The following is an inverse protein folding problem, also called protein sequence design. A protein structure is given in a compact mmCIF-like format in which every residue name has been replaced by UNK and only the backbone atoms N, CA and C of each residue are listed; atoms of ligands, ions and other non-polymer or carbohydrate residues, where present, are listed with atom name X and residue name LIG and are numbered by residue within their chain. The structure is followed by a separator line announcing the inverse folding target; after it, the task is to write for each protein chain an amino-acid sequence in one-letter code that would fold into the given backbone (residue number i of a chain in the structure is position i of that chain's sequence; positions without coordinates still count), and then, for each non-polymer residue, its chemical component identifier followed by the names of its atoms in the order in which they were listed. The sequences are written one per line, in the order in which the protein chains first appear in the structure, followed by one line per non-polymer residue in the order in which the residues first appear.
data_IF_034140131957
#
_entry.id   IF_034140131957
#
_cell.length_a   1.000
_cell.length_b   1.000
_cell.length_c   1.000
_cell.angle_alpha   90.00
_cell.angle_beta   90.00
_cell.angle_gamma   90.00
#
_symmetry.space_group_name_H-M   'P 1'
#
loop_
_entity.id
_entity.type
_entity.pdbx_description
1 polymer ?
#
# COMPACT_ATOMS: atom_id res chain seq x y z
N UNK A 1 19.71 3.15 -20.39
CA UNK A 1 18.66 4.39 -20.37
C UNK A 1 18.16 4.00 -18.73
N UNK A 2 18.02 5.40 -18.15
CA UNK A 2 17.62 5.61 -16.30
C UNK A 2 16.23 5.54 -16.66
N UNK A 3 15.68 4.33 -16.77
CA UNK A 3 13.98 3.96 -16.50
C UNK A 3 13.70 4.32 -14.93
N UNK A 4 12.84 4.97 -14.88
CA UNK A 4 12.52 5.22 -13.40
C UNK A 4 11.56 4.11 -12.94
N UNK A 5 12.03 3.40 -11.89
CA UNK A 5 11.20 2.35 -11.48
C UNK A 5 10.26 2.40 -10.21
N UNK A 6 9.10 2.41 -10.52
CA UNK A 6 8.02 2.42 -9.41
C UNK A 6 7.31 1.22 -8.62
N UNK A 7 7.76 1.16 -7.81
CA UNK A 7 7.50 -0.73 -6.59
C UNK A 7 5.72 -0.41 -6.70
N UNK A 8 4.20 -0.72 -7.54
CA UNK A 8 3.23 -0.81 -7.67
C UNK A 8 2.30 -2.01 -6.74
N UNK A 9 2.02 -1.66 -5.47
CA UNK A 9 1.53 -2.76 -4.62
C UNK A 9 2.02 -3.52 -3.25
N UNK A 10 1.36 -3.71 -2.58
CA UNK A 10 2.02 -4.48 -1.23
C UNK A 10 2.38 -3.88 -0.37
N UNK A 11 2.41 -2.52 -0.63
CA UNK A 11 3.10 -1.75 0.84
C UNK A 11 1.90 -1.38 1.79
N UNK A 12 1.85 -2.54 2.88
CA UNK A 12 1.17 -2.36 4.28
C UNK A 12 2.04 -1.78 5.28
N UNK A 13 3.28 -1.99 5.55
CA UNK A 13 3.78 -1.50 6.40
C UNK A 13 5.24 -0.21 6.20
N UNK A 14 5.47 0.39 6.76
CA UNK A 14 7.00 1.32 6.74
C UNK A 14 7.62 0.43 6.30
N UNK A 15 8.24 -0.83 6.49
CA UNK A 15 9.08 -1.60 6.46
C UNK A 15 9.19 -2.04 4.91
N UNK A 16 7.98 -2.05 4.06
CA UNK A 16 7.49 -2.64 3.00
C UNK A 16 8.53 -1.45 1.81
N UNK A 17 8.39 0.02 2.36
CA UNK A 17 8.93 0.85 1.43
C UNK A 17 10.16 0.81 1.46
N UNK A 18 10.89 0.23 2.75
CA UNK A 18 12.32 0.66 2.80
C UNK A 18 12.89 -0.73 1.75
N UNK A 19 12.28 -1.88 1.70
CA UNK A 19 12.68 -3.02 0.93
C UNK A 19 12.76 -2.96 -0.32
N UNK A 20 11.28 -1.90 -0.74
CA UNK A 20 10.90 -1.77 -2.23
C UNK A 20 12.62 -0.72 -2.72
N UNK A 21 12.78 0.56 -2.15
CA UNK A 21 13.53 1.02 -2.17
C UNK A 21 14.96 0.33 -2.43
N UNK A 22 15.33 -0.18 -1.67
CA UNK A 22 16.82 -1.21 -1.52
C UNK A 22 16.63 -2.21 -2.59
N UNK A 23 15.41 -2.77 -3.11
CA UNK A 23 15.62 -3.55 -4.57
C UNK A 23 15.77 -2.83 -5.38
N UNK A 24 15.83 -1.61 -5.12
CA UNK A 24 16.21 -0.91 -6.67
C UNK A 24 14.46 -0.17 -7.20
N UNK A 25 13.71 -0.10 -6.35
CA UNK A 25 12.70 0.89 -6.76
C UNK A 25 12.91 2.16 -6.19
N UNK A 26 12.48 3.33 -7.63
CA UNK A 26 12.55 4.66 -7.33
C UNK A 26 11.52 5.46 -6.46
N UNK A 27 10.52 5.02 -5.91
CA UNK A 27 9.47 5.49 -6.05
C UNK A 27 8.52 3.79 -5.48
N UNK A 28 7.78 4.08 -4.92
CA UNK A 28 6.45 3.16 -4.47
C UNK A 28 4.98 3.77 -4.64
N UNK A 29 4.01 3.26 -4.98
CA UNK A 29 2.74 3.18 -5.11
C UNK A 29 2.15 2.89 -3.88
N UNK A 30 0.98 3.27 -3.75
CA UNK A 30 0.34 2.93 -2.13
C UNK A 30 -1.00 3.13 -2.43
N UNK A 31 -1.88 2.25 -2.38
CA UNK A 31 -3.46 2.26 -2.65
C UNK A 31 -4.51 2.11 -1.33
N UNK A 32 -4.02 0.94 -0.64
CA UNK A 32 -4.92 0.65 0.27
C UNK A 32 -4.91 1.63 1.50
N UNK A 33 -3.38 1.64 1.95
CA UNK A 33 -3.10 2.40 3.47
C UNK A 33 -3.25 3.96 3.55
N UNK A 34 -4.10 4.68 1.86
CA UNK A 34 -4.35 5.96 1.85
C UNK A 34 -6.07 6.01 1.28
N UNK A 35 -6.11 4.61 1.37
CA UNK A 35 -7.80 4.65 0.49
C UNK A 35 -8.83 5.21 1.51
N UNK A 36 -8.76 4.73 3.01
CA UNK A 36 -8.82 5.41 4.18
C UNK A 36 -8.84 6.38 4.50
N UNK A 37 -8.26 7.00 3.97
CA UNK A 37 -8.30 8.48 4.37
C UNK A 37 -8.95 9.65 3.84
N UNK A 38 -9.23 10.79 4.70
CA UNK A 38 -10.01 12.30 4.24
C UNK A 38 -9.63 12.67 3.24
N UNK A 39 -8.69 12.55 2.50
CA UNK A 39 -8.42 13.19 0.85
C UNK A 39 -8.53 12.19 0.01
N UNK A 40 -8.56 10.93 0.36
CA UNK A 40 -9.07 9.94 -0.48
C UNK A 40 -10.34 9.71 -0.92
N UNK A 41 -10.65 9.66 -2.25
CA UNK A 41 -12.41 9.55 -2.76
C UNK A 41 -12.98 8.48 -2.08
N UNK A 42 -14.33 8.57 -1.63
CA UNK A 42 -15.20 7.53 -1.50
C UNK A 42 -16.25 8.38 -0.03
N UNK A 43 -17.27 7.64 0.07
CA UNK A 43 -18.10 8.03 1.09
C UNK A 43 -17.43 7.10 2.78
N UNK A 44 -17.77 8.05 3.67
CA UNK A 44 -17.72 7.46 4.77
C UNK A 44 -18.82 7.01 5.31
N UNK A 45 -19.02 5.91 6.00
CA UNK A 45 -19.98 5.39 6.36
C UNK A 45 -19.85 4.56 7.62
N UNK A 46 -20.88 4.72 8.48
CA UNK A 46 -20.83 3.58 9.89
C UNK A 46 -21.40 2.47 10.26
N UNK A 47 -20.34 1.38 10.57
CA UNK A 47 -21.03 0.00 10.46
C UNK A 47 -20.51 -0.67 11.75
N UNK A 48 -21.42 -1.17 12.71
CA UNK A 48 -21.36 -1.62 13.53
C UNK A 48 -20.50 -0.96 14.62
N UNK A 49 -20.84 0.92 15.02
CA UNK A 49 -20.14 1.57 15.79
C UNK A 49 -18.64 2.34 15.43
N UNK A 50 -18.08 1.58 13.98
CA UNK A 50 -17.00 2.00 13.50
C UNK A 50 -16.87 2.40 11.99
N UNK A 51 -16.35 3.42 11.85
CA UNK A 51 -16.00 4.26 10.47
C UNK A 51 -15.39 3.55 9.51
N UNK A 52 -15.74 3.68 8.34
CA UNK A 52 -15.19 2.49 6.94
C UNK A 52 -15.38 3.85 6.01
N UNK A 53 -14.61 3.97 4.86
CA UNK A 53 -14.68 4.56 3.31
C UNK A 53 -14.60 3.33 2.48
N UNK A 54 -16.03 4.37 1.85
CA UNK A 54 -15.97 3.33 0.15
C UNK A 54 -14.40 3.07 -0.64
N UNK A 55 -14.25 1.62 -0.95
CA UNK A 55 -12.68 1.79 -2.42
C UNK A 55 -13.91 1.03 -3.43
N UNK A 56 -12.93 1.31 -4.05
CA UNK A 56 -12.97 1.34 -4.92
C UNK A 56 -11.86 0.99 -5.99
N UNK A 57 -10.93 -0.78 -6.11
CA UNK A 57 -10.09 -0.59 -6.99
C UNK A 57 -10.30 0.11 -8.66
N UNK A 58 -9.22 0.25 -9.04
CA UNK A 58 -9.11 0.89 -10.98
C UNK A 58 -9.55 -0.17 -11.19
N UNK A 59 -8.95 -1.61 -11.17
CA UNK A 59 -9.34 -2.59 -12.50
C UNK A 59 -11.29 -3.35 -11.63
N UNK A 60 -11.79 -2.67 -10.93
CA UNK A 60 -12.99 -3.06 -10.36
C UNK A 60 -13.99 -2.90 -11.58
N UNK A 61 -15.12 -3.47 -11.89
CA UNK A 61 -16.35 -3.36 -12.68
C UNK A 61 -17.01 -1.85 -12.80
N UNK A 62 -16.89 -1.52 -11.57
CA UNK A 62 -17.51 0.25 -11.20
C UNK A 62 -16.84 0.96 -12.11
N UNK A 63 -15.40 0.42 -11.79
CA UNK A 63 -14.73 1.78 -12.07
C UNK A 63 -14.17 1.63 -13.62
N UNK A 64 -14.49 0.09 -14.25
CA UNK A 64 -14.16 0.49 -16.10
C UNK A 64 -15.48 0.86 -16.17
N UNK A 65 -16.84 0.87 -15.76
CA UNK A 65 -18.00 1.50 -16.25
C UNK A 65 -17.75 2.81 -16.12
N UNK A 66 -16.72 3.23 -15.18
CA UNK A 66 -16.54 4.64 -15.20
C UNK A 66 -15.46 5.75 -15.79
N UNK A 67 -14.89 4.58 -16.86
CA UNK A 67 -13.57 5.09 -18.05
C UNK A 67 -12.28 4.46 -17.54
N UNK A 68 -12.23 3.54 -16.68
CA UNK A 68 -10.77 2.99 -16.28
C UNK A 68 -10.56 1.91 -17.41
N UNK A 69 -11.42 1.45 -17.94
CA UNK A 69 -11.37 0.66 -18.77
C UNK A 69 -9.88 0.69 -19.65
N UNK A 70 -9.66 1.49 -20.51
CA UNK A 70 -8.58 1.57 -21.11
C UNK A 70 -7.32 1.10 -20.66
N UNK A 71 -6.98 1.78 -18.88
CA UNK A 71 -6.03 1.15 -18.52
C UNK A 71 -5.80 -0.29 -18.32
N UNK A 72 -6.90 -1.13 -18.75
CA UNK A 72 -6.73 -2.41 -18.46
C UNK A 72 -7.14 -3.18 -19.84
N UNK A 73 -6.48 -2.43 -21.07
CA UNK A 73 -6.76 -2.81 -22.51
C UNK A 73 -8.01 -3.45 -22.98
N UNK A 74 -9.09 -3.30 -21.98
CA UNK A 74 -10.70 -3.58 -22.36
C UNK A 74 -11.28 -2.42 -22.93
N UNK A 75 -11.76 -2.62 -23.99
CA UNK A 75 -12.52 -1.17 -25.00
C UNK A 75 -13.78 -0.95 -23.99
N UNK A 76 -14.38 -0.02 -23.84
CA UNK A 76 -15.82 0.39 -23.35
C UNK A 76 -16.86 -0.67 -24.21
N UNK A 77 -17.34 -0.98 -22.61
CA UNK A 77 -18.34 -2.16 -22.84
C UNK A 77 -19.78 -1.47 -22.62
N UNK A 78 -21.02 -1.79 -23.60
CA UNK A 78 -22.78 -1.47 -23.39
C UNK A 78 -22.54 -2.57 -21.84
N UNK A 79 -22.12 -3.52 -22.08
CA UNK A 79 -22.56 -4.72 -21.73
C UNK A 79 -21.55 -5.03 -20.44
N UNK A 80 -21.75 -4.83 -19.21
CA UNK A 80 -20.86 -4.82 -18.26
C UNK A 80 -20.11 -6.16 -18.05
N UNK A 81 -21.17 -7.18 -18.12
CA UNK A 81 -20.76 -8.72 -18.35
C UNK A 81 -19.29 -8.77 -18.62
N UNK A 82 -19.00 -8.34 -19.88
CA UNK A 82 -18.47 -8.57 -20.68
C UNK A 82 -16.53 -7.92 -19.89
N UNK A 83 -16.48 -7.13 -18.81
CA UNK A 83 -15.63 -7.07 -18.01
C UNK A 83 -14.70 -7.92 -17.85
N UNK A 84 -13.46 -8.12 -17.84
CA UNK A 84 -12.82 -9.16 -16.54
C UNK A 84 -12.15 -8.17 -15.69
N UNK A 85 -12.76 -8.85 -14.47
CA UNK A 85 -12.41 -7.20 -13.14
C UNK A 85 -11.31 -8.03 -12.59
N UNK A 86 -10.35 -7.25 -12.96
CA UNK A 86 -8.93 -7.34 -12.28
C UNK A 86 -8.40 -6.26 -10.66
N UNK A 87 -9.98 -5.84 -10.09
CA UNK A 87 -9.67 -4.85 -8.77
C UNK A 87 -10.89 -5.28 -8.36
N UNK A 88 -11.13 -4.74 -6.93
CA UNK A 88 -12.42 -5.22 -5.88
C UNK A 88 -12.70 -3.73 -5.88
N UNK A 89 -14.11 -3.73 -5.04
CA UNK A 89 -14.66 -2.80 -4.35
C UNK A 89 -15.12 -3.60 -3.38
N UNK A 90 -15.37 -2.53 -1.89
CA UNK A 90 -15.46 -2.81 -0.97
C UNK A 90 -15.38 -1.54 0.11
N UNK A 91 -14.99 -1.63 1.17
CA UNK A 91 -14.56 -1.04 2.05
C UNK A 91 -13.43 -0.78 3.17
N UNK A 92 -12.81 -0.32 3.39
CA UNK A 92 -11.51 -0.18 4.13
C UNK A 92 -12.20 0.65 5.82
N UNK A 93 -11.34 0.57 6.62
CA UNK A 93 -11.18 1.30 8.16
C UNK A 93 -11.09 2.34 7.86
N UNK A 94 -11.98 3.53 8.19
CA UNK A 94 -11.11 5.26 8.04
C UNK A 94 -10.41 5.42 8.98
N UNK A 95 -9.57 5.80 8.15
CA UNK A 95 -8.39 6.13 9.03
C UNK A 95 -8.00 7.77 9.31
N UNK A 96 -8.69 8.92 9.04
CA UNK A 96 -8.46 10.24 9.22
C UNK A 96 -7.23 10.74 8.43
N UNK A 97 -7.11 11.94 8.71
CA UNK A 97 -6.05 12.49 7.34
C UNK A 97 -4.65 11.75 7.08
N UNK A 98 -4.81 12.22 5.87
CA UNK A 98 -3.36 11.34 4.92
C UNK A 98 -2.38 12.00 5.84
N UNK A 99 -1.79 12.94 6.85
CA UNK A 99 -0.64 13.39 6.92
C UNK A 99 -0.28 12.41 8.27
N UNK A 100 -0.88 11.46 8.81
CA UNK A 100 -0.72 10.61 10.12
C UNK A 100 -0.71 9.57 9.40
N UNK A 101 -0.45 9.62 8.50
CA UNK A 101 -0.25 8.14 7.88
C UNK A 101 1.23 8.63 6.98
N UNK A 102 1.47 9.29 6.72
CA UNK A 102 2.69 9.46 6.23
C UNK A 102 4.00 9.72 7.07
N UNK A 103 3.80 10.44 8.30
CA UNK A 103 4.01 10.72 9.15
C UNK A 103 5.02 9.51 9.42
N UNK A 104 3.94 8.26 10.13
CA UNK A 104 4.15 7.08 10.34
C UNK A 104 4.93 6.37 9.44
N UNK A 105 5.00 6.33 7.83
CA UNK A 105 5.23 5.67 6.70
C UNK A 105 6.83 6.38 6.49
N UNK A 106 7.04 7.57 6.82
CA UNK A 106 8.63 8.61 6.26
C UNK A 106 8.98 7.77 7.83
N UNK A 107 8.51 8.12 9.10
CA UNK A 107 9.26 7.98 10.13
C UNK A 107 9.78 6.81 10.16
N UNK A 108 9.17 5.38 9.94
CA UNK A 108 9.52 4.41 10.06
C UNK A 108 10.46 3.79 8.55
N UNK A 109 10.65 4.61 7.59
CA UNK A 109 11.33 4.68 6.58
C UNK A 109 13.26 4.57 6.68
N UNK A 110 12.61 6.15 7.99
CA UNK A 110 14.24 6.75 8.25
C UNK A 110 14.65 5.94 9.59
N UNK A 111 13.99 5.16 10.42
CA UNK A 111 14.24 4.08 10.99
C UNK A 111 15.05 2.90 10.60
N UNK A 112 14.63 2.65 9.56
CA UNK A 112 14.86 1.63 8.36
C UNK A 112 16.38 1.69 8.06
N UNK A 113 16.78 3.23 7.58
CA UNK A 113 17.28 3.57 7.09
C UNK A 113 18.82 4.10 8.28
N UNK A 114 18.55 4.24 9.27
CA UNK A 114 19.53 4.31 10.95
C UNK A 114 19.66 3.07 10.59
N UNK A 115 19.02 1.64 10.97
CA UNK A 115 19.50 0.40 11.08
C UNK A 115 20.95 -0.04 10.21
N UNK A 116 20.30 0.71 8.83
CA UNK A 116 21.00 0.53 7.76
C UNK A 116 22.55 1.36 7.69
N UNK A 117 22.38 2.17 8.17
CA UNK A 117 23.77 3.49 8.44
C UNK A 117 23.43 4.19 6.99
N UNK A 118 22.32 4.04 6.38
CA UNK A 118 22.08 5.02 4.99
C UNK A 118 21.98 6.35 5.25
N UNK A 119 22.74 7.10 5.11
CA UNK A 119 22.50 8.62 5.09
C UNK A 119 21.08 9.09 4.10
N UNK A 120 21.21 8.62 2.89
CA UNK A 120 20.57 9.04 1.79
C UNK A 120 19.85 8.05 1.25
N UNK A 121 18.28 8.07 0.99
CA UNK A 121 17.35 6.89 0.05
C UNK A 121 18.24 6.08 -0.95
N UNK A 122 19.01 6.75 -1.88
CA UNK A 122 20.24 5.70 -2.79
C UNK A 122 21.37 5.38 -2.20
N UNK A 123 21.36 5.56 -0.71
CA UNK A 123 22.14 4.14 -0.44
C UNK A 123 21.87 3.00 -0.07
N UNK A 124 20.06 3.37 0.41
CA UNK A 124 19.87 1.76 0.47
C UNK A 124 19.61 0.63 -0.20
N UNK A 125 20.36 1.22 -1.59
CA UNK A 125 20.58 0.41 -2.90
C UNK A 125 21.88 -0.09 -2.31
N UNK A 126 23.09 -0.25 -1.70
CA UNK A 126 24.30 -0.42 -1.96
C UNK A 126 24.34 -1.16 -0.77
N UNK A 127 23.82 -0.48 0.53
CA UNK A 127 24.60 -1.12 2.03
C UNK A 127 23.31 -2.64 2.08
N UNK A 128 21.90 -2.57 2.45
CA UNK A 128 20.96 -3.60 2.33
C UNK A 128 21.55 -5.09 1.98
N UNK A 129 21.51 -6.47 2.78
CA UNK A 129 21.46 -7.43 2.53
C UNK A 129 20.33 -8.39 2.72
N UNK A 130 19.49 -8.85 1.44
CA UNK A 130 18.06 -9.25 1.85
C UNK A 130 18.71 -10.93 1.93
N UNK A 131 18.01 -11.21 3.24
CA UNK A 131 18.04 -13.10 3.65
C UNK A 131 16.81 -13.26 3.67
N UNK A 132 16.33 -15.02 3.18
CA UNK A 132 15.27 -15.28 3.09
C UNK A 132 15.52 -15.82 4.36
N UNK A 133 13.81 -15.22 4.91
CA UNK A 133 13.17 -16.16 6.47
C UNK A 133 12.60 -17.16 6.26
N UNK A 134 12.48 -18.01 7.26
CA UNK A 134 11.26 -19.16 7.24
C UNK A 134 10.12 -18.92 7.73
N UNK A 135 8.99 -19.29 7.68
CA UNK A 135 7.84 -19.32 7.97
C UNK A 135 7.90 -18.79 9.77
N UNK A 136 8.63 -19.78 10.48
CA UNK A 136 8.65 -20.05 12.03
C UNK A 136 9.49 -18.68 12.35
N UNK A 137 10.98 -18.28 11.53
CA UNK A 137 11.36 -17.25 12.01
C UNK A 137 10.67 -15.83 11.89
N UNK A 138 9.86 -15.98 10.58
CA UNK A 138 8.71 -14.71 10.77
C UNK A 138 7.93 -14.93 12.31
N UNK A 139 7.80 -16.27 12.43
CA UNK A 139 6.30 -15.77 13.11
C UNK A 139 7.49 -15.58 14.85
N UNK A 140 8.42 -15.60 15.04
CA UNK A 140 9.54 -15.94 15.82
C UNK A 140 9.96 -14.06 15.64
N UNK A 141 9.88 -13.60 14.78
CA UNK A 141 9.80 -11.71 14.90
C UNK A 141 8.71 -11.21 15.35
N UNK A 142 7.61 -12.07 15.08
CA UNK A 142 6.41 -10.84 15.94
C UNK A 142 6.65 -10.49 17.72
N UNK A 143 5.46 -9.59 18.01
CA UNK A 143 5.60 -9.78 19.21
C UNK A 143 4.74 -10.98 20.03
N UNK A 144 5.49 -11.64 20.93
CA UNK A 144 4.88 -12.30 21.70
C UNK A 144 4.77 -12.55 23.19
N UNK A 145 4.34 -12.67 24.08
CA UNK A 145 4.44 -12.35 25.05
C UNK A 145 3.61 -11.64 25.35
N UNK A 146 2.90 -10.60 24.96
CA UNK A 146 2.65 -9.06 24.90
C UNK A 146 1.24 -9.17 24.58
N UNK A 147 0.19 -8.81 25.48
CA UNK A 147 -1.27 -8.65 25.00
C UNK A 147 -1.51 -6.95 24.32
N UNK A 148 -1.20 -6.86 23.26
CA UNK A 148 -0.68 -5.82 22.11
C UNK A 148 -2.59 -5.13 22.36
N UNK A 149 -2.54 -3.49 22.64
CA UNK A 149 -3.46 -2.95 23.18
C UNK A 149 -3.70 -2.31 21.84
N UNK A 150 -4.95 -2.92 20.79
CA UNK A 150 -5.36 -2.56 19.63
C UNK A 150 -6.36 -0.76 20.00
N UNK A 151 -5.03 0.01 19.50
CA UNK A 151 -6.11 1.17 19.19
C UNK A 151 -6.62 1.66 18.03
#
# INVERSE_FOLDING_TARGET
SKTTLIADGGIKFSGDIAKALAAGADAVMIGSLFAGTDQAPGRIIKRGGKLFKSFRGMGSIGAMNKGSADRYFQSKQKDTSKYVAEGVEGFVKYKGTVEKIIYQLVGGLKSSMGYLGAKRIKDLRKKPKFVKITKAGFYESMVHNIDVIKK
#
